data_IF_601463092464
#
_entry.id   IF_601463092464
#
_cell.length_a   1.000
_cell.length_b   1.000
_cell.length_c   1.000
_cell.angle_alpha   90.00
_cell.angle_beta   90.00
_cell.angle_gamma   90.00
#
_symmetry.space_group_name_H-M   'P 1'
#
loop_
_entity.id
_entity.type
_entity.pdbx_description
1 polymer ?
#
# COMPACT_ATOMS: atom_id res chain seq x y z
N UNK A 1 -4.18 6.14 -34.77
CA UNK A 1 -4.04 6.67 -33.15
C UNK A 1 -2.98 6.64 -33.12
N UNK A 2 -2.52 7.76 -32.38
CA UNK A 2 -1.26 7.90 -31.34
C UNK A 2 -1.00 7.85 -30.02
N UNK A 3 0.02 6.43 -30.26
CA UNK A 3 0.30 5.39 -28.98
C UNK A 3 0.42 6.84 -27.64
N UNK A 4 0.65 8.54 -28.25
CA UNK A 4 0.74 9.28 -27.19
C UNK A 4 -0.57 10.01 -26.26
N UNK A 5 -1.83 9.30 -27.24
CA UNK A 5 -2.99 9.80 -26.32
C UNK A 5 -3.50 8.51 -25.33
N UNK A 6 -2.94 7.49 -25.80
CA UNK A 6 -3.31 6.75 -24.64
C UNK A 6 -2.33 6.60 -23.09
N UNK A 7 -1.25 6.70 -23.69
CA UNK A 7 -0.34 6.81 -22.25
C UNK A 7 -0.82 8.16 -21.76
N UNK A 8 -0.48 8.91 -22.26
CA UNK A 8 -1.52 10.47 -21.60
C UNK A 8 -2.37 10.11 -20.58
N UNK A 9 -3.71 9.27 -21.27
CA UNK A 9 -5.10 8.94 -20.18
C UNK A 9 -4.98 7.63 -19.19
N UNK A 10 -3.70 6.98 -19.23
CA UNK A 10 -3.48 6.01 -18.39
C UNK A 10 -2.27 7.01 -17.59
N UNK A 11 -1.73 7.90 -17.62
CA UNK A 11 -0.75 8.59 -16.81
C UNK A 11 -1.92 9.14 -15.68
N UNK A 12 -2.66 10.16 -16.44
CA UNK A 12 -3.63 10.67 -15.48
C UNK A 12 -4.48 9.97 -14.98
N UNK A 13 -4.77 8.83 -15.43
CA UNK A 13 -5.54 8.01 -14.04
C UNK A 13 -4.82 7.41 -13.31
N UNK A 14 -3.81 7.23 -12.97
CA UNK A 14 -2.59 6.95 -12.17
C UNK A 14 -2.46 8.04 -10.99
N UNK A 15 -2.16 9.11 -11.91
CA UNK A 15 -2.13 10.23 -11.02
C UNK A 15 -3.72 10.25 -9.99
N UNK A 16 -4.38 10.25 -11.06
CA UNK A 16 -5.60 10.67 -9.99
C UNK A 16 -5.70 9.40 -8.73
N UNK A 17 -5.16 8.70 -8.87
CA UNK A 17 -5.50 7.30 -8.20
C UNK A 17 -4.31 7.80 -6.88
N UNK A 18 -3.39 8.12 -6.97
CA UNK A 18 -2.44 8.53 -6.02
C UNK A 18 -2.60 9.88 -5.19
N UNK A 19 -3.11 10.88 -6.21
CA UNK A 19 -3.51 12.15 -5.22
C UNK A 19 -4.27 12.58 -4.04
N UNK A 20 -5.31 11.80 -3.72
CA UNK A 20 -5.94 11.69 -2.77
C UNK A 20 -5.25 10.82 -1.62
N UNK A 21 -4.11 9.97 -1.93
CA UNK A 21 -3.85 9.33 -0.86
C UNK A 21 -2.22 9.90 -0.36
N UNK A 22 -2.07 10.59 -0.63
CA UNK A 22 -0.77 11.37 -0.40
C UNK A 22 -0.84 11.92 0.89
N UNK A 23 -1.26 11.62 1.74
CA UNK A 23 -1.58 12.16 3.10
C UNK A 23 -1.06 11.07 3.78
N UNK A 24 -1.65 9.54 3.42
CA UNK A 24 -1.26 8.16 3.78
C UNK A 24 0.43 8.23 3.65
N UNK A 25 1.05 8.54 1.99
CA UNK A 25 2.70 8.32 2.42
C UNK A 25 3.29 9.48 3.03
N UNK A 26 2.97 10.34 3.55
CA UNK A 26 3.29 11.24 4.43
C UNK A 26 3.45 10.89 5.52
N UNK A 27 2.20 10.53 6.43
CA UNK A 27 2.08 9.94 7.38
C UNK A 27 3.35 8.77 7.34
N UNK A 28 3.32 8.04 6.46
CA UNK A 28 4.53 6.76 6.41
C UNK A 28 5.89 7.03 6.67
N UNK A 29 6.14 8.55 5.54
CA UNK A 29 7.35 8.62 5.31
C UNK A 29 7.53 9.18 7.09
N UNK A 30 6.72 9.90 8.07
CA UNK A 30 7.25 10.40 9.55
C UNK A 30 7.68 9.32 9.93
N UNK A 31 6.36 8.57 10.03
CA UNK A 31 6.50 7.33 10.58
C UNK A 31 8.02 6.54 10.43
N UNK A 32 8.41 6.40 9.60
CA UNK A 32 9.64 5.60 9.11
C UNK A 32 10.87 7.05 9.60
N UNK A 33 10.59 8.43 9.31
CA UNK A 33 11.51 9.46 9.92
C UNK A 33 11.68 9.30 11.48
N UNK A 34 10.92 8.46 12.80
CA UNK A 34 10.97 8.29 13.90
C UNK A 34 11.60 7.08 14.77
N UNK A 35 10.54 5.75 13.90
CA UNK A 35 10.84 4.91 13.98
C UNK A 35 11.93 3.84 13.89
N UNK A 36 12.56 4.08 12.87
CA UNK A 36 13.55 3.06 12.08
C UNK A 36 14.56 3.63 12.44
N UNK A 37 15.81 2.50 12.43
CA UNK A 37 17.07 2.38 13.12
C UNK A 37 17.62 3.67 12.74
N UNK A 38 17.29 4.11 11.95
CA UNK A 38 18.45 5.41 11.56
C UNK A 38 17.21 6.64 11.71
N UNK A 39 16.33 7.37 12.36
CA UNK A 39 15.47 7.95 12.77
C UNK A 39 15.90 8.67 13.84
N UNK A 40 15.10 9.83 14.20
CA UNK A 40 15.37 10.65 15.59
C UNK A 40 15.06 9.58 16.91
N UNK A 41 14.02 9.04 17.09
CA UNK A 41 13.83 8.46 18.24
C UNK A 41 13.18 6.31 17.87
N UNK A 42 14.50 5.92 18.05
CA UNK A 42 14.75 4.11 17.27
C UNK A 42 13.75 3.42 18.49
N UNK A 43 12.53 2.72 18.29
CA UNK A 43 12.05 1.87 18.95
C UNK A 43 11.48 0.73 18.15
N UNK A 44 12.06 -0.43 18.58
CA UNK A 44 11.91 -1.90 18.09
C UNK A 44 10.83 -2.29 18.02
N UNK A 45 9.60 -1.50 18.71
CA UNK A 45 8.73 -1.93 19.52
C UNK A 45 7.73 -1.29 18.34
N UNK A 46 8.02 -0.22 17.65
CA UNK A 46 7.32 0.87 16.83
C UNK A 46 7.51 0.37 15.73
N UNK A 47 8.98 0.35 15.10
CA UNK A 47 9.35 -0.31 13.86
C UNK A 47 8.54 -1.21 12.93
N UNK A 48 7.50 -2.25 13.32
CA UNK A 48 6.85 -3.04 12.45
C UNK A 48 5.92 -1.88 12.22
N UNK A 49 5.16 -0.85 12.59
CA UNK A 49 4.34 0.58 12.12
C UNK A 49 4.34 0.66 10.72
N UNK A 50 5.62 1.39 10.15
CA UNK A 50 5.53 1.81 8.91
C UNK A 50 5.79 0.39 8.21
N UNK A 51 6.48 -0.70 8.30
CA UNK A 51 6.45 -1.60 7.77
C UNK A 51 4.92 -2.19 6.57
N UNK A 52 3.96 -2.16 8.14
CA UNK A 52 2.60 -2.45 8.16
C UNK A 52 1.67 -1.64 6.96
N UNK A 53 2.40 -0.56 7.12
CA UNK A 53 1.33 0.83 6.43
C UNK A 53 1.83 0.44 4.84
N UNK A 54 3.11 0.34 4.56
CA UNK A 54 2.83 -0.05 3.34
C UNK A 54 2.80 -1.83 2.24
N UNK A 55 2.87 -2.42 3.28
CA UNK A 55 1.90 -3.76 2.93
C UNK A 55 0.59 -3.51 2.79
N UNK A 56 0.05 -3.38 3.89
CA UNK A 56 -1.44 -3.31 3.53
C UNK A 56 -2.20 -1.60 3.49
N UNK A 57 -1.64 -1.19 3.95
CA UNK A 57 -2.77 0.30 4.15
C UNK A 57 -2.44 1.16 2.63
N UNK A 58 -0.82 1.30 2.31
CA UNK A 58 -0.98 1.56 1.01
C UNK A 58 -1.53 1.28 0.10
N UNK A 59 -1.28 -0.26 -0.46
CA UNK A 59 -2.14 -0.95 -1.23
C UNK A 59 -3.56 -1.02 -1.80
N UNK A 60 -4.24 -0.80 -0.13
CA UNK A 60 -5.65 -1.35 -0.48
C UNK A 60 -6.29 0.49 -0.37
N UNK A 61 -5.72 1.25 0.00
CA UNK A 61 -6.40 2.97 -0.59
C UNK A 61 -5.73 3.24 -2.03
N UNK A 62 -4.94 2.46 -2.25
CA UNK A 62 -4.58 2.89 -3.98
C UNK A 62 -5.28 2.36 -4.38
N UNK A 63 -5.22 0.75 -4.53
CA UNK A 63 -6.97 -0.05 -4.90
C UNK A 63 -8.55 0.65 -4.96
N UNK A 64 -8.47 0.98 -3.66
CA UNK A 64 -9.70 1.80 -3.42
C UNK A 64 -10.33 3.11 -4.21
N UNK A 65 -9.18 3.83 -4.35
CA UNK A 65 -9.51 4.96 -5.06
C UNK A 65 -9.28 4.69 -6.83
N UNK A 66 -8.55 3.89 -6.99
CA UNK A 66 -8.31 3.27 -8.05
C UNK A 66 -9.80 2.45 -8.95
N UNK A 67 -10.42 1.86 -7.97
CA UNK A 67 -11.94 1.40 -8.25
C UNK A 67 -12.57 2.55 -8.28
N UNK A 68 -13.01 3.46 -7.56
CA UNK A 68 -13.66 4.46 -7.04
C UNK A 68 -13.58 5.50 -8.72
N UNK A 69 -12.46 5.54 -9.47
CA UNK A 69 -12.38 5.91 -10.66
C UNK A 69 -13.34 5.35 -11.65
N UNK A 70 -13.65 4.03 -11.87
CA UNK A 70 -13.96 3.12 -12.63
C UNK A 70 -15.71 2.61 -12.12
N UNK A 71 -15.94 2.33 -11.16
CA UNK A 71 -16.98 2.27 -10.57
C UNK A 71 -17.74 3.19 -10.04
N UNK A 72 -17.50 4.13 -9.41
CA UNK A 72 -17.57 4.99 -8.20
C UNK A 72 -17.68 4.36 -6.90
N UNK A 73 -18.27 4.68 -5.64
CA UNK A 73 -18.53 4.23 -4.86
C UNK A 73 -18.60 2.39 -4.29
N UNK A 74 -19.34 1.90 -5.54
CA UNK A 74 -19.25 0.49 -5.60
C UNK A 74 -18.05 -0.07 -5.92
N UNK A 75 -16.90 0.47 -6.99
CA UNK A 75 -15.52 0.48 -7.30
C UNK A 75 -14.66 0.39 -6.10
N UNK A 76 -14.87 1.30 -4.85
CA UNK A 76 -14.14 1.48 -3.77
C UNK A 76 -13.80 0.10 -2.95
N UNK A 77 -15.46 0.02 -2.97
CA UNK A 77 -15.14 -1.51 -2.01
C UNK A 77 -14.76 -2.75 -2.49
N UNK A 78 -15.42 -2.86 -4.03
CA UNK A 78 -14.85 -4.06 -4.67
C UNK A 78 -12.82 -4.14 -4.89
N UNK A 79 -12.10 -2.81 -5.41
CA UNK A 79 -11.23 -2.50 -5.04
C UNK A 79 -10.25 -3.06 -3.77
N UNK A 80 -10.92 -2.58 -2.07
CA UNK A 80 -10.16 -2.70 -1.49
C UNK A 80 -10.50 -4.20 -1.11
N UNK A 81 -11.69 -5.02 -1.46
CA UNK A 81 -11.39 -6.29 -0.89
C UNK A 81 -11.15 -7.39 -2.20
N UNK A 82 -10.76 -6.78 -3.24
CA UNK A 82 -9.86 -7.41 -4.12
C UNK A 82 -8.12 -7.64 -3.40
N UNK A 83 -7.65 -6.41 -3.06
CA UNK A 83 -6.47 -6.22 -2.62
C UNK A 83 -6.33 -6.96 -1.31
N UNK A 84 -7.29 -6.62 -0.46
CA UNK A 84 -7.36 -7.82 1.01
C UNK A 84 -7.36 -9.44 0.61
N UNK A 85 -7.85 -9.67 -0.65
CA UNK A 85 -7.83 -11.11 -0.82
C UNK A 85 -6.76 -11.73 -1.06
N UNK A 86 -5.85 -10.55 -2.20
CA UNK A 86 -4.64 -10.60 -2.76
C UNK A 86 -3.61 -10.71 -1.84
N UNK A 87 -3.61 -9.75 -0.66
CA UNK A 87 -2.51 -10.07 0.92
C UNK A 87 -2.87 -11.22 1.33
N UNK A 88 -3.99 -11.19 1.54
CA UNK A 88 -4.39 -12.60 2.27
C UNK A 88 -3.92 -14.06 1.79
N UNK A 89 -3.83 -13.74 0.43
CA UNK A 89 -3.60 -14.75 -0.52
C UNK A 89 -2.09 -15.15 -0.33
N UNK A 90 -1.05 -14.33 0.00
CA UNK A 90 0.21 -14.05 0.20
C UNK A 90 0.77 -13.69 1.28
N UNK A 91 -0.16 -14.10 2.62
CA UNK A 91 0.45 -13.65 3.27
C UNK A 91 0.54 -14.06 5.06
N UNK A 92 1.62 -15.67 4.85
CA UNK A 92 1.66 -16.03 6.56
C UNK A 92 2.49 -15.15 7.20
N UNK A 93 2.08 -14.67 8.33
CA UNK A 93 2.19 -13.53 9.67
C UNK A 93 2.74 -14.51 10.75
N UNK A 94 4.96 -14.48 10.46
CA UNK A 94 4.92 -15.31 11.58
C UNK A 94 6.21 -14.17 12.24
N UNK A 95 5.31 -14.29 13.80
CA UNK A 95 6.21 -13.43 14.26
C UNK A 95 6.94 -13.62 15.66
N UNK A 96 8.29 -13.97 15.10
CA UNK A 96 9.10 -14.69 15.95
C UNK A 96 10.24 -13.55 16.53
N UNK A 97 10.71 -13.12 17.62
CA UNK A 97 11.60 -12.29 18.31
C UNK A 97 11.65 -10.89 17.98
N UNK A 98 10.58 -10.03 17.65
CA UNK A 98 10.48 -8.73 16.93
C UNK A 98 11.12 -8.61 15.97
N UNK A 99 11.14 -9.86 15.07
CA UNK A 99 11.71 -9.57 13.38
C UNK A 99 10.09 -9.49 12.61
N UNK A 100 9.95 -8.83 12.20
CA UNK A 100 8.34 -9.21 10.81
C UNK A 100 9.49 -9.82 10.13
N UNK A 101 9.49 -10.75 9.48
CA UNK A 101 9.81 -11.64 8.47
C UNK A 101 9.00 -11.97 7.68
N UNK A 102 8.52 -11.71 6.42
CA UNK A 102 7.86 -11.79 5.39
C UNK A 102 8.44 -13.26 4.45
N UNK A 103 8.05 -13.82 4.81
CA UNK A 103 7.97 -15.29 3.85
C UNK A 103 7.19 -15.40 3.14
N UNK A 104 7.46 -15.29 1.83
CA UNK A 104 6.57 -15.68 0.23
C UNK A 104 6.66 -16.84 0.44
N UNK A 105 5.91 -17.70 0.67
CA UNK A 105 5.71 -18.93 0.61
C UNK A 105 5.27 -18.89 -0.74
N UNK A 106 6.00 -19.43 -1.60
CA UNK A 106 5.87 -20.00 -2.89
C UNK A 106 5.25 -21.48 -2.52
N UNK A 107 4.18 -21.44 -3.10
CA UNK A 107 3.78 -22.54 -3.52
C UNK A 107 3.83 -22.59 -5.24
N UNK A 108 5.52 -23.12 -5.19
CA UNK A 108 6.28 -24.21 -5.62
C UNK A 108 7.49 -24.46 -4.30
#
# INVERSE_FOLDING_TARGET
MSAKGGVARFGKFLSGMIMPNIGAFIAWGFLCALFIPTGWMPNANLNWIPTWMITFLIPILIAGQGGRMVAGERGHVIGTIAIMGCIAQGITLSVSDGAVSMSTTTML
#
